data_IF_487197929382
#
_entry.id   IF_487197929382
#
_cell.length_a   1.000
_cell.length_b   1.000
_cell.length_c   1.000
_cell.angle_alpha   90.00
_cell.angle_beta   90.00
_cell.angle_gamma   90.00
#
_symmetry.space_group_name_H-M   'P 1'
#
loop_
_entity.id
_entity.type
_entity.pdbx_description
1 polymer ?
#
# COMPACT_ATOMS: atom_id res chain seq x y z
N UNK A 1 -7.14 12.95 3.35
CA UNK A 1 -6.17 13.50 3.02
C UNK A 1 -5.98 15.08 2.96
N UNK A 2 -6.81 15.70 2.25
CA UNK A 2 -6.83 17.49 1.61
C UNK A 2 -7.32 17.92 2.86
N UNK A 3 -8.68 17.69 2.97
CA UNK A 3 -9.14 18.18 4.56
C UNK A 3 -8.52 18.41 5.95
N UNK A 4 -7.51 17.05 6.05
CA UNK A 4 -6.81 16.76 7.01
C UNK A 4 -5.33 17.42 6.62
N UNK A 5 -4.79 17.69 5.79
CA UNK A 5 -3.50 18.13 5.28
C UNK A 5 -3.47 20.74 5.55
N UNK A 6 -5.58 20.61 5.46
CA UNK A 6 -5.91 22.06 5.64
C UNK A 6 -5.74 22.27 6.95
N UNK A 7 -6.23 21.16 7.91
CA UNK A 7 -6.34 21.25 9.17
C UNK A 7 -5.67 21.31 10.10
N UNK A 8 -4.22 20.61 9.41
CA UNK A 8 -3.17 20.46 10.26
C UNK A 8 -2.08 22.02 9.77
N UNK A 9 -2.49 23.03 8.91
CA UNK A 9 -1.73 23.75 8.66
C UNK A 9 -0.72 23.89 8.18
N UNK A 10 0.02 22.03 7.82
CA UNK A 10 0.81 21.96 7.15
C UNK A 10 0.85 22.63 5.79
N UNK A 11 1.59 23.14 4.92
CA UNK A 11 2.03 23.03 3.34
C UNK A 11 1.65 22.02 2.61
N UNK A 12 0.78 22.39 1.75
CA UNK A 12 0.29 21.19 0.76
C UNK A 12 0.09 21.65 -0.79
N UNK A 13 0.13 20.85 -1.65
CA UNK A 13 -0.32 21.26 -2.91
C UNK A 13 -0.87 19.74 -3.52
N UNK A 14 -2.08 19.57 -4.37
CA UNK A 14 -2.52 19.18 -5.09
C UNK A 14 -2.61 19.21 -6.45
N UNK A 15 -2.04 18.47 -7.14
CA UNK A 15 -2.14 18.05 -8.44
C UNK A 15 -2.96 17.21 -8.93
N UNK A 16 -4.50 17.11 -9.47
CA UNK A 16 -5.85 16.23 -10.03
C UNK A 16 -5.64 16.41 -11.40
N UNK A 17 -5.31 15.10 -11.45
CA UNK A 17 -5.29 15.12 -13.07
C UNK A 17 -7.00 13.91 -13.65
N UNK A 18 -7.81 14.49 -14.48
CA UNK A 18 -8.77 13.43 -15.18
C UNK A 18 -8.90 13.78 -16.48
N UNK A 19 -9.86 12.69 -17.45
CA UNK A 19 -10.16 12.87 -18.70
C UNK A 19 -10.79 14.53 -18.98
N UNK A 20 -11.33 14.54 -18.29
CA UNK A 20 -12.25 15.77 -18.11
C UNK A 20 -12.77 15.99 -17.03
N UNK A 21 -13.02 17.71 -16.58
CA UNK A 21 -14.11 18.35 -15.80
C UNK A 21 -15.50 17.10 -14.98
N UNK A 22 -15.99 17.04 -15.77
CA UNK A 22 -17.10 16.05 -15.81
C UNK A 22 -17.11 14.62 -15.03
N UNK A 23 -15.34 14.28 -15.68
CA UNK A 23 -15.51 12.88 -15.07
C UNK A 23 -14.42 13.21 -13.56
N UNK A 24 -13.94 13.79 -13.38
CA UNK A 24 -13.66 14.25 -11.83
C UNK A 24 -14.32 14.64 -10.70
N UNK A 25 -14.22 14.15 -9.66
CA UNK A 25 -14.86 13.95 -8.70
C UNK A 25 -14.46 14.78 -7.39
N UNK A 26 -15.38 15.39 -6.66
CA UNK A 26 -14.95 16.12 -5.40
C UNK A 26 -14.26 17.78 -5.73
N UNK A 27 -14.82 18.24 -7.14
CA UNK A 27 -14.78 19.64 -7.70
C UNK A 27 -15.48 20.50 -6.52
N UNK A 28 -16.16 20.58 -6.41
CA UNK A 28 -17.12 21.33 -4.91
C UNK A 28 -16.46 21.52 -4.10
N UNK A 29 -15.60 20.34 -3.71
CA UNK A 29 -15.08 20.42 -1.87
C UNK A 29 -13.56 20.98 -2.35
N UNK A 30 -12.72 20.71 -3.16
CA UNK A 30 -11.62 21.01 -3.84
C UNK A 30 -11.44 22.97 -4.26
N UNK A 31 -12.74 23.61 -4.80
CA UNK A 31 -12.94 25.05 -4.89
C UNK A 31 -12.61 25.85 -3.55
N UNK A 32 -12.49 25.21 -2.35
CA UNK A 32 -12.51 26.01 -1.04
C UNK A 32 -10.69 26.30 -0.86
N UNK A 33 -10.15 25.51 -1.77
CA UNK A 33 -8.45 25.84 -1.37
C UNK A 33 -8.22 25.94 -3.11
N UNK A 34 -8.52 27.19 -3.36
CA UNK A 34 -7.84 27.53 -4.69
C UNK A 34 -6.56 27.72 -5.03
N UNK A 35 -6.02 27.76 -4.00
CA UNK A 35 -4.38 28.27 -3.94
C UNK A 35 -3.73 27.06 -4.25
N UNK A 36 -4.48 25.76 -3.49
CA UNK A 36 -3.74 24.77 -2.83
C UNK A 36 -3.97 23.84 -4.07
N UNK A 37 -4.65 23.60 -4.95
CA UNK A 37 -5.50 22.88 -5.69
C UNK A 37 -4.89 23.45 -7.40
N UNK A 38 -4.66 22.44 -7.94
CA UNK A 38 -4.30 22.68 -9.56
C UNK A 38 -4.73 21.58 -10.11
N UNK A 39 -6.04 21.51 -11.20
CA UNK A 39 -7.06 20.73 -11.73
C UNK A 39 -6.24 20.57 -13.40
N UNK A 40 -6.07 19.39 -13.69
CA UNK A 40 -5.88 19.28 -14.90
C UNK A 40 -6.57 18.10 -15.68
N UNK A 41 -7.86 18.68 -16.23
CA UNK A 41 -9.13 18.01 -17.21
C UNK A 41 -8.09 17.72 -18.38
N UNK A 42 -7.66 16.54 -18.97
CA UNK A 42 -6.92 16.33 -19.80
C UNK A 42 -7.16 16.69 -21.13
N UNK A 43 -8.72 17.04 -21.80
CA UNK A 43 -8.96 17.85 -22.46
C UNK A 43 -9.32 18.96 -22.90
N UNK A 44 -8.66 19.75 -21.87
CA UNK A 44 -8.62 21.30 -21.46
C UNK A 44 -7.42 21.31 -21.21
N UNK A 45 -6.42 21.14 -20.33
CA UNK A 45 -5.16 21.51 -19.47
C UNK A 45 -3.91 20.39 -19.98
N UNK A 46 -4.69 19.30 -20.93
CA UNK A 46 -3.19 18.03 -20.90
C UNK A 46 -2.98 17.60 -19.63
N UNK A 47 -1.90 16.57 -19.49
CA UNK A 47 -1.58 16.17 -19.04
C UNK A 47 -0.73 17.21 -17.48
N UNK A 48 -0.53 16.13 -16.67
CA UNK A 48 0.11 17.13 -15.05
C UNK A 48 1.29 17.16 -15.26
N UNK A 49 2.33 18.67 -15.68
CA UNK A 49 3.29 18.66 -15.32
C UNK A 49 4.10 18.39 -15.16
N UNK A 50 4.78 16.93 -14.74
CA UNK A 50 5.24 16.52 -13.12
C UNK A 50 6.67 17.15 -13.42
N UNK A 51 7.22 17.48 -14.30
CA UNK A 51 8.52 17.91 -14.36
C UNK A 51 8.63 19.22 -13.40
N UNK A 52 7.76 20.26 -13.99
CA UNK A 52 7.93 21.15 -12.97
C UNK A 52 7.55 21.22 -11.56
N UNK A 53 7.05 20.37 -11.14
CA UNK A 53 7.24 20.07 -9.68
C UNK A 53 7.85 19.53 -9.06
N UNK A 54 8.40 18.53 -9.79
CA UNK A 54 8.95 17.11 -9.34
C UNK A 54 10.90 17.43 -9.44
N UNK A 55 11.37 18.44 -10.30
CA UNK A 55 12.72 18.35 -10.33
C UNK A 55 13.47 20.06 -9.24
N UNK A 56 12.46 20.47 -9.03
CA UNK A 56 13.13 21.27 -7.68
C UNK A 56 12.12 21.55 -6.28
N UNK A 57 12.09 20.13 -5.58
CA UNK A 57 11.17 20.34 -4.47
C UNK A 57 11.80 21.03 -3.46
N UNK A 58 10.86 21.71 -2.72
CA UNK A 58 10.77 22.44 -1.63
C UNK A 58 12.24 21.36 -0.45
N UNK A 59 12.54 21.53 0.75
CA UNK A 59 13.26 21.18 1.33
C UNK A 59 11.71 20.13 2.26
N UNK A 60 12.41 19.13 3.00
CA UNK A 60 11.35 18.80 3.55
C UNK A 60 9.92 18.15 3.54
N UNK A 61 10.19 17.97 1.25
CA UNK A 61 8.58 17.43 0.26
C UNK A 61 8.51 15.82 0.55
N UNK A 62 7.35 15.76 0.60
CA UNK A 62 7.22 14.15 0.72
C UNK A 62 5.68 13.98 -0.77
N UNK A 63 5.98 13.59 -1.41
CA UNK A 63 4.66 13.36 -2.42
C UNK A 63 3.71 11.82 -2.38
N UNK A 64 3.06 12.44 -2.15
CA UNK A 64 1.87 11.14 -2.30
C UNK A 64 1.32 11.05 -3.65
N UNK A 65 1.16 10.02 -4.35
CA UNK A 65 0.74 9.81 -5.75
C UNK A 65 -0.07 8.51 -5.54
N UNK A 66 -1.56 8.86 -6.70
CA UNK A 66 -2.15 7.13 -6.66
C UNK A 66 -3.08 7.39 -7.96
N UNK A 67 -3.05 6.77 -8.45
CA UNK A 67 -3.57 6.77 -9.68
C UNK A 67 -3.05 5.75 -11.12
N UNK A 68 -3.10 6.26 -12.80
CA UNK A 68 -2.89 4.86 -13.03
C UNK A 68 -1.17 4.21 -13.07
N UNK A 69 -0.77 3.18 -13.51
CA UNK A 69 0.74 2.98 -13.76
C UNK A 69 1.65 3.69 -14.14
N UNK A 70 0.87 4.84 -15.15
CA UNK A 70 1.88 5.35 -16.20
C UNK A 70 2.55 6.93 -15.41
N UNK A 71 1.30 7.54 -14.83
CA UNK A 71 1.49 7.96 -13.70
C UNK A 71 2.51 7.60 -12.78
N UNK A 72 1.96 6.64 -12.09
CA UNK A 72 2.66 6.42 -10.81
C UNK A 72 4.28 5.95 -11.44
N UNK A 73 4.62 5.49 -12.36
CA UNK A 73 6.00 5.26 -12.53
C UNK A 73 6.24 6.82 -13.18
N UNK A 74 6.15 7.62 -13.77
CA UNK A 74 6.30 8.97 -14.21
C UNK A 74 6.49 9.57 -12.96
N UNK A 75 5.89 9.47 -11.59
CA UNK A 75 5.96 10.14 -10.43
C UNK A 75 7.43 9.66 -9.71
N UNK A 76 7.61 7.99 -9.80
CA UNK A 76 8.87 7.58 -9.56
C UNK A 76 10.29 7.79 -10.44
N UNK A 77 10.15 8.12 -11.10
CA UNK A 77 11.38 8.68 -12.53
C UNK A 77 11.83 9.94 -11.93
N UNK A 78 10.78 10.71 -11.96
CA UNK A 78 10.68 12.40 -11.77
C UNK A 78 11.30 12.48 -10.32
N UNK A 79 11.16 11.31 -9.26
CA UNK A 79 11.69 12.27 -7.65
C UNK A 79 12.43 10.97 -7.71
N UNK A 80 13.29 10.18 -8.57
CA UNK A 80 14.29 9.27 -8.31
C UNK A 80 15.82 10.13 -7.90
N UNK A 81 15.80 11.28 -7.71
CA UNK A 81 16.98 12.13 -7.05
C UNK A 81 16.61 12.14 -5.51
N UNK A 82 15.21 12.15 -4.99
CA UNK A 82 14.67 12.65 -3.76
C UNK A 82 15.27 11.72 -2.75
N UNK A 83 15.47 11.62 -1.29
CA UNK A 83 15.89 11.06 -0.21
C UNK A 83 14.56 10.14 0.04
N UNK A 84 15.37 8.94 0.62
CA UNK A 84 14.38 7.64 0.79
C UNK A 84 13.20 8.00 1.40
N UNK A 85 12.40 7.23 1.14
CA UNK A 85 10.71 7.67 1.96
C UNK A 85 10.17 8.83 1.26
N UNK A 86 10.64 10.13 0.21
CA UNK A 86 10.30 11.27 -0.27
C UNK A 86 9.00 11.23 -1.14
N UNK A 87 8.96 9.72 -1.74
CA UNK A 87 8.00 8.98 -2.41
C UNK A 87 7.03 8.24 -2.10
N UNK A 88 5.84 8.38 -1.64
CA UNK A 88 4.56 7.55 -1.30
C UNK A 88 3.45 7.03 -2.67
N UNK A 89 3.64 5.77 -2.71
CA UNK A 89 2.65 5.89 -3.98
C UNK A 89 1.86 4.49 -3.67
N UNK A 90 0.61 4.84 -3.80
CA UNK A 90 -0.96 4.17 -3.98
C UNK A 90 -1.28 3.34 -5.38
N UNK A 91 -0.81 2.06 -5.27
CA UNK A 91 -0.99 1.24 -6.20
C UNK A 91 -2.57 0.57 -6.32
N UNK A 92 -3.23 0.05 -7.23
CA UNK A 92 -4.74 -0.13 -7.21
C UNK A 92 -4.38 -1.81 -7.66
N UNK A 93 -3.67 -1.83 -8.68
CA UNK A 93 -2.75 -2.94 -9.89
C UNK A 93 -1.69 -3.62 -9.39
N UNK A 94 -0.92 -4.95 -9.55
CA UNK A 94 0.14 -5.35 -9.33
C UNK A 94 1.18 -4.65 -10.59
N UNK A 95 2.06 -4.52 -10.36
CA UNK A 95 3.14 -4.05 -11.44
C UNK A 95 3.06 -5.70 -12.40
N UNK A 96 3.02 -5.64 -13.95
CA UNK A 96 4.06 -7.20 -14.62
C UNK A 96 5.02 -7.40 -13.73
N UNK A 97 4.85 -8.96 -13.33
CA UNK A 97 6.20 -9.26 -12.97
C UNK A 97 6.53 -10.85 -13.72
N UNK A 98 7.82 -10.73 -13.77
CA UNK A 98 8.58 -11.94 -14.64
C UNK A 98 7.71 -13.24 -13.58
N UNK A 99 7.10 -14.14 -14.36
CA UNK A 99 6.49 -15.69 -14.14
C UNK A 99 7.76 -16.17 -13.19
N UNK A 100 7.44 -16.44 -12.18
CA UNK A 100 7.98 -17.23 -11.50
C UNK A 100 7.73 -19.07 -11.18
N UNK A 101 8.54 -19.95 -11.15
CA UNK A 101 8.06 -21.29 -10.93
C UNK A 101 7.71 -21.29 -9.23
N UNK A 102 6.24 -21.82 -9.04
CA UNK A 102 6.31 -21.89 -8.12
C UNK A 102 6.02 -23.63 -7.12
N UNK A 103 6.58 -23.45 -5.91
CA UNK A 103 7.33 -24.60 -5.40
C UNK A 103 6.12 -25.26 -4.38
N UNK A 104 5.68 -26.23 -3.68
CA UNK A 104 5.16 -26.77 -2.47
C UNK A 104 6.01 -25.81 -1.76
N UNK A 105 5.08 -25.63 -0.42
CA UNK A 105 5.39 -25.11 0.64
C UNK A 105 4.89 -25.79 1.77
N UNK A 106 5.52 -25.62 2.99
CA UNK A 106 5.23 -25.97 4.40
C UNK A 106 4.69 -24.96 5.17
N UNK A 107 3.83 -24.61 5.71
CA UNK A 107 3.60 -23.43 6.46
C UNK A 107 3.90 -23.94 7.90
N UNK A 108 3.92 -23.25 8.74
CA UNK A 108 4.37 -23.47 10.77
C UNK A 108 3.21 -22.57 10.76
N UNK A 109 2.21 -22.34 11.52
CA UNK A 109 1.26 -21.68 12.06
C UNK A 109 1.66 -21.48 13.36
N UNK A 110 2.37 -21.00 14.35
CA UNK A 110 2.93 -20.85 15.45
C UNK A 110 1.64 -20.63 16.45
N UNK A 111 0.89 -19.57 16.14
CA UNK A 111 -0.49 -19.43 16.98
C UNK A 111 -1.18 -20.54 17.40
N UNK A 112 -1.45 -21.13 16.51
CA UNK A 112 -2.49 -22.59 16.18
C UNK A 112 -1.83 -23.69 15.90
N UNK A 113 -0.34 -23.73 16.61
CA UNK A 113 0.30 -24.90 16.24
C UNK A 113 0.26 -26.05 15.33
N UNK A 114 -0.32 -25.32 13.70
CA UNK A 114 -0.73 -26.13 13.17
C UNK A 114 0.25 -26.16 11.79
N UNK A 115 0.42 -27.07 10.86
CA UNK A 115 1.46 -27.29 9.94
C UNK A 115 0.59 -27.19 7.97
N UNK A 116 0.31 -26.69 7.35
CA UNK A 116 0.22 -26.64 6.21
C UNK A 116 0.62 -26.37 4.88
N UNK A 117 0.33 -27.84 4.66
CA UNK A 117 1.26 -27.97 3.19
C UNK A 117 0.35 -27.12 1.69
N UNK A 118 1.61 -26.43 1.48
CA UNK A 118 0.37 -25.12 0.16
C UNK A 118 1.05 -25.60 -1.40
N UNK A 119 0.01 -27.02 -2.03
CA UNK A 119 0.71 -26.66 -3.30
C UNK A 119 0.91 -25.40 -4.13
N UNK A 120 1.66 -26.23 -5.14
CA UNK A 120 2.38 -25.10 -6.10
C UNK A 120 1.11 -24.96 -7.26
N UNK A 121 1.14 -23.04 -7.56
CA UNK A 121 0.06 -22.59 -8.54
C UNK A 121 -0.84 -22.30 -7.04
N UNK A 122 -0.93 -22.29 -6.01
CA UNK A 122 -1.81 -21.80 -5.00
C UNK A 122 -1.57 -20.71 -3.83
N UNK A 123 -1.68 -19.99 -3.70
CA UNK A 123 -1.56 -18.96 -2.48
C UNK A 123 -1.26 -19.59 -1.19
N UNK A 124 -0.61 -19.57 -0.16
CA UNK A 124 -0.37 -19.72 1.02
C UNK A 124 -1.36 -19.06 1.76
N UNK A 125 -2.19 -17.79 1.62
CA UNK A 125 -3.45 -16.88 2.34
C UNK A 125 -4.53 -18.05 1.81
N UNK A 126 -5.19 -18.85 0.36
CA UNK A 126 -5.82 -19.84 0.09
C UNK A 126 -5.80 -20.83 0.30
N UNK A 127 -4.48 -21.62 0.57
CA UNK A 127 -4.34 -22.72 1.43
C UNK A 127 -4.49 -22.64 3.02
N UNK A 128 -4.46 -21.77 3.83
CA UNK A 128 -4.86 -21.34 4.91
C UNK A 128 -6.11 -21.60 5.43
N UNK A 129 -7.01 -20.84 4.45
CA UNK A 129 -8.26 -20.33 4.50
C UNK A 129 -8.81 -21.74 3.78
N UNK A 130 -8.29 -22.54 3.74
CA UNK A 130 -9.26 -24.07 3.21
C UNK A 130 -8.67 -24.69 4.37
N UNK A 131 -7.29 -24.74 5.00
CA UNK A 131 -7.28 -25.65 6.13
C UNK A 131 -8.12 -24.94 7.30
N UNK A 132 -9.03 -23.93 7.02
CA UNK A 132 -10.28 -23.77 8.18
C UNK A 132 -9.41 -22.56 9.21
N UNK A 133 -7.84 -21.83 8.76
CA UNK A 133 -7.31 -21.19 9.89
C UNK A 133 -7.54 -19.50 9.56
N UNK A 134 -7.72 -18.96 10.46
CA UNK A 134 -8.61 -17.41 10.72
C UNK A 134 -7.72 -16.16 10.12
N UNK A 135 -7.61 -16.35 8.67
CA UNK A 135 -6.45 -15.44 8.06
C UNK A 135 -7.59 -14.40 6.90
N UNK A 136 -7.07 -13.58 7.06
CA UNK A 136 -7.46 -11.99 5.84
C UNK A 136 -6.87 -11.82 5.07
N UNK A 137 -7.77 -11.70 4.20
CA UNK A 137 -6.76 -10.85 2.41
C UNK A 137 -7.94 -10.82 1.76
N UNK A 138 -7.83 -9.26 1.05
CA UNK A 138 -8.61 -9.00 0.38
C UNK A 138 -8.36 -8.71 -0.91
N UNK A 139 -7.84 -7.62 -1.38
CA UNK A 139 -7.54 -7.68 -2.58
C UNK A 139 -6.58 -9.17 -3.62
N UNK A 140 -6.26 -9.98 -2.63
CA UNK A 140 -5.58 -11.05 -3.26
C UNK A 140 -4.68 -10.80 -4.72
N UNK A 141 -3.57 -9.80 -4.73
CA UNK A 141 -2.82 -9.54 -5.39
C UNK A 141 -1.92 -8.44 -5.36
N UNK A 142 -1.45 -8.65 -3.87
CA UNK A 142 -0.46 -8.00 -2.93
C UNK A 142 0.10 -6.67 -3.27
N UNK A 143 -1.43 -5.60 -3.23
CA UNK A 143 -1.21 -4.04 -3.05
C UNK A 143 -2.35 -3.65 -2.22
N UNK A 144 -3.02 -4.47 -1.44
CA UNK A 144 -3.59 -3.78 -0.03
C UNK A 144 -2.96 -4.17 1.20
N UNK A 145 -2.09 -4.80 1.86
CA UNK A 145 -1.64 -5.08 2.67
C UNK A 145 -2.53 -5.79 3.55
N UNK A 146 -3.27 -6.06 3.85
CA UNK A 146 -4.80 -6.79 3.94
C UNK A 146 -4.20 -8.37 5.05
N UNK A 147 -3.51 -9.30 3.47
CA UNK A 147 -2.75 -10.28 4.41
C UNK A 147 -1.41 -10.01 4.83
N UNK A 148 -0.70 -9.13 5.43
CA UNK A 148 0.42 -8.95 5.93
C UNK A 148 0.33 -10.09 6.86
N UNK A 149 1.95 -10.88 7.29
CA UNK A 149 1.97 -11.91 8.03
C UNK A 149 3.50 -11.78 8.41
N UNK A 150 3.49 -11.68 9.84
CA UNK A 150 5.05 -12.03 10.26
C UNK A 150 5.45 -13.47 9.74
N UNK A 151 6.82 -13.18 9.63
CA UNK A 151 7.78 -14.03 9.93
C UNK A 151 8.70 -14.43 11.04
N UNK A 152 8.57 -15.56 11.33
CA UNK A 152 9.27 -15.84 12.36
C UNK A 152 10.42 -16.45 12.19
N UNK A 153 10.81 -17.39 11.44
CA UNK A 153 12.19 -18.02 10.40
C UNK A 153 11.21 -18.69 9.06
N UNK A 154 12.69 -18.55 8.09
CA UNK A 154 12.85 -18.76 6.71
C UNK A 154 12.98 -17.75 5.83
N UNK A 155 13.16 -17.49 4.79
CA UNK A 155 13.45 -16.79 3.78
C UNK A 155 11.73 -16.55 2.83
N UNK A 156 11.30 -15.29 2.78
CA UNK A 156 10.26 -14.83 2.14
C UNK A 156 10.72 -14.62 0.97
N UNK A 157 10.56 -15.10 -0.48
CA UNK A 157 10.49 -14.95 -1.82
C UNK A 157 9.02 -13.30 -1.71
N UNK A 158 9.36 -11.93 -1.48
CA UNK A 158 8.30 -11.09 -1.63
C UNK A 158 8.24 -10.84 -3.48
N UNK A 159 6.27 -11.18 -3.34
CA UNK A 159 6.18 -10.73 -4.86
C UNK A 159 4.71 -9.86 -4.59
N UNK A 160 4.77 -9.74 -3.44
CA UNK A 160 3.82 -7.83 -3.46
C UNK A 160 4.20 -6.59 -4.24
N UNK A 161 3.41 -5.00 -4.05
CA UNK A 161 3.89 -4.03 -4.43
C UNK A 161 3.91 -3.05 -3.55
N UNK A 162 4.08 -3.96 -1.97
CA UNK A 162 3.86 -2.52 -0.99
C UNK A 162 5.29 -2.66 -0.02
N UNK A 163 6.14 -3.96 -0.08
CA UNK A 163 7.47 -3.53 1.02
C UNK A 163 8.52 -2.59 0.19
N UNK A 164 8.86 -1.74 0.88
CA UNK A 164 10.29 -1.22 0.50
C UNK A 164 11.08 -2.04 0.34
N UNK A 165 12.55 -2.05 -0.40
CA UNK A 165 13.97 -2.30 -0.39
C UNK A 165 14.18 -2.87 1.34
N UNK A 166 14.26 -1.86 1.86
CA UNK A 166 14.64 -1.86 3.07
C UNK A 166 13.79 -3.47 3.44
N UNK A 167 12.09 -2.93 4.19
CA UNK A 167 11.41 -4.17 4.25
C UNK A 167 11.08 -5.65 3.95
N UNK A 168 11.88 -5.66 2.25
CA UNK A 168 12.29 -6.61 1.64
C UNK A 168 13.37 -7.19 2.55
N UNK A 169 14.32 -6.47 3.15
CA UNK A 169 15.46 -7.14 3.43
C UNK A 169 15.78 -7.25 5.11
N UNK A 170 14.98 -6.79 5.59
CA UNK A 170 14.52 -7.24 6.74
C UNK A 170 13.59 -9.16 6.98
N UNK A 171 13.11 -9.60 5.88
CA UNK A 171 12.61 -10.61 5.41
C UNK A 171 11.46 -11.17 6.94
N UNK A 172 11.24 -10.25 7.51
CA UNK A 172 10.19 -9.87 9.18
C UNK A 172 8.84 -10.44 8.87
N UNK A 173 8.56 -10.03 7.45
CA UNK A 173 6.83 -9.91 7.16
C UNK A 173 6.55 -10.19 5.30
N UNK A 174 5.59 -11.42 5.37
CA UNK A 174 5.34 -10.73 4.21
C UNK A 174 3.62 -10.64 3.69
N UNK A 175 3.41 -11.41 2.63
CA UNK A 175 1.34 -10.72 1.99
C UNK A 175 1.68 -12.16 1.26
N UNK A 176 0.48 -13.30 2.47
CA UNK A 176 0.38 -14.50 1.81
C UNK A 176 -0.37 -14.24 0.46
N UNK A 177 -1.16 -13.78 0.27
CA UNK A 177 -2.13 -13.81 -1.02
C UNK A 177 -0.91 -13.48 -2.48
N UNK A 178 0.29 -13.74 -2.82
CA UNK A 178 1.23 -13.46 -3.34
C UNK A 178 2.82 -13.58 -3.54
N UNK A 179 2.93 -13.87 -1.92
CA UNK A 179 4.71 -14.08 -1.48
C UNK A 179 4.66 -15.60 -1.04
N UNK A 180 5.82 -16.28 -1.20
CA UNK A 180 6.35 -17.40 -1.09
C UNK A 180 7.55 -17.62 -0.35
N UNK A 181 8.27 -18.78 0.48
CA UNK A 181 9.50 -19.30 0.78
C UNK A 181 9.52 -19.37 -0.09
N UNK A 182 11.46 -18.61 -0.51
CA UNK A 182 12.71 -18.67 -1.58
C UNK A 182 12.90 -20.28 -1.41
N UNK A 183 13.18 -20.80 -2.88
CA UNK A 183 14.26 -21.44 -3.08
C UNK A 183 13.88 -22.90 -2.77
N UNK A 184 14.05 -24.32 -2.60
CA UNK A 184 13.83 -25.35 -1.56
C UNK A 184 13.08 -25.43 -0.43
N UNK A 185 13.64 -24.54 0.53
CA UNK A 185 13.06 -24.17 1.44
C UNK A 185 11.63 -24.59 2.11
N UNK A 186 11.70 -25.80 2.58
CA UNK A 186 10.05 -26.34 2.92
C UNK A 186 9.52 -25.66 4.33
N UNK A 187 10.18 -24.56 5.06
CA UNK A 187 10.20 -24.62 6.36
C UNK A 187 9.49 -22.83 6.15
N UNK A 188 8.21 -22.18 5.92
CA UNK A 188 8.28 -20.73 6.41
C UNK A 188 7.76 -21.06 7.58
N UNK A 189 8.49 -21.20 8.46
CA UNK A 189 8.32 -21.72 10.16
C UNK A 189 7.66 -20.33 10.79
N UNK A 190 6.54 -20.76 11.21
CA UNK A 190 5.65 -19.14 12.38
C UNK A 190 5.45 -17.92 11.22
N UNK A 191 4.53 -18.25 10.47
CA UNK A 191 3.57 -17.32 10.15
C UNK A 191 2.74 -16.90 11.42
N UNK A 192 2.78 -15.72 12.14
CA UNK A 192 2.02 -15.43 13.24
C UNK A 192 0.91 -15.24 12.61
N UNK A 193 -0.09 -15.87 12.82
CA UNK A 193 -1.43 -14.76 11.87
C UNK A 193 -1.90 -14.05 12.96
N UNK A 194 -1.75 -12.85 12.77
CA UNK A 194 -2.46 -11.58 14.06
C UNK A 194 -4.03 -11.33 13.25
N UNK A 195 -5.06 -12.59 14.31
CA UNK A 195 -6.31 -12.41 13.84
C UNK A 195 -7.12 -11.18 14.09
N UNK A 196 -7.74 -10.92 13.07
CA UNK A 196 -8.65 -9.58 13.36
C UNK A 196 -8.76 -8.01 13.74
N UNK A 197 -7.71 -8.11 14.57
CA UNK A 197 -6.81 -6.74 14.66
C UNK A 197 -6.12 -6.24 13.70
N UNK A 198 -6.25 -7.06 12.84
CA UNK A 198 -4.18 -6.69 12.27
C UNK A 198 -4.65 -5.40 11.23
N UNK A 199 -5.88 -5.47 10.69
CA UNK A 199 -6.39 -4.31 10.08
C UNK A 199 -6.52 -2.84 10.68
N UNK A 200 -6.85 -2.68 12.19
CA UNK A 200 -6.83 -1.50 12.62
C UNK A 200 -5.17 -0.98 13.16
N UNK A 201 -4.61 -2.18 13.42
CA UNK A 201 -2.89 -2.03 13.79
C UNK A 201 -2.27 -1.50 12.50
N UNK A 202 -2.72 -2.32 11.51
CA UNK A 202 -1.56 -1.57 9.85
C UNK A 202 -2.28 0.07 9.49
N UNK A 203 -3.67 0.06 9.71
CA UNK A 203 -3.82 1.24 9.62
C UNK A 203 -3.20 2.48 10.78
N UNK A 204 -3.38 1.57 11.89
CA UNK A 204 -3.02 2.86 13.20
C UNK A 204 -1.31 2.74 12.92
N UNK A 205 -0.89 2.17 12.61
CA UNK A 205 0.59 2.00 12.63
C UNK A 205 1.12 3.03 11.14
N UNK A 206 0.33 3.04 10.16
CA UNK A 206 0.62 3.54 9.13
C UNK A 206 0.13 5.19 9.48
N UNK A 207 -0.96 5.09 10.27
CA UNK A 207 -1.48 6.72 10.61
C UNK A 207 -0.51 6.94 11.92
N UNK A 208 -0.05 6.03 12.59
CA UNK A 208 1.16 6.30 13.85
C UNK A 208 2.79 6.85 13.19
N UNK A 209 2.86 6.54 12.14
CA UNK A 209 3.99 6.70 11.25
C UNK A 209 3.97 8.01 10.78
N UNK A 210 2.61 8.34 10.16
CA UNK A 210 2.49 10.03 9.77
C UNK A 210 1.89 10.51 10.86
N UNK A 211 1.50 10.46 11.97
CA UNK A 211 1.33 11.07 13.07
C UNK A 211 2.20 11.25 13.53
N UNK A 212 3.25 10.50 13.94
CA UNK A 212 5.08 10.72 14.54
C UNK A 212 5.68 11.92 13.46
N UNK A 213 5.17 11.75 12.20
CA UNK A 213 5.38 13.08 11.42
C UNK A 213 4.70 14.15 11.97
N UNK A 214 4.04 14.22 12.28
CA UNK A 214 2.37 15.52 12.18
C UNK A 214 1.56 15.79 13.45
N UNK A 215 2.58 15.02 14.66
CA UNK A 215 2.06 15.41 15.75
C UNK A 215 0.30 14.58 16.15
N UNK A 216 0.26 13.99 17.71
CA UNK A 216 -1.10 14.16 18.38
C UNK A 216 -2.29 13.88 17.29
N UNK A 217 -2.77 13.33 16.70
CA UNK A 217 -4.34 12.87 16.61
C UNK A 217 -4.78 11.85 16.13
N UNK A 218 -4.38 11.00 16.62
CA UNK A 218 -4.43 9.27 15.95
C UNK A 218 -6.13 8.74 16.16
N UNK A 219 -6.86 9.56 16.97
CA UNK A 219 -8.43 9.43 17.08
C UNK A 219 -9.16 9.82 15.93
N UNK A 220 -9.04 10.35 15.24
CA UNK A 220 -9.78 10.75 13.53
C UNK A 220 -9.41 9.96 12.57
N UNK A 221 -8.14 9.46 12.61
CA UNK A 221 -7.35 8.85 11.28
C UNK A 221 -8.12 7.03 11.76
N UNK A 222 -8.42 6.39 12.51
CA UNK A 222 -9.12 5.64 13.09
C UNK A 222 -10.62 5.69 12.19
N UNK A 223 -11.33 6.69 12.64
CA UNK A 223 -12.59 6.73 12.40
C UNK A 223 -13.03 6.82 10.73
N UNK A 224 -12.26 7.56 9.86
CA UNK A 224 -11.80 7.63 8.36
C UNK A 224 -11.63 6.64 7.72
N UNK A 225 -10.87 5.90 8.27
CA UNK A 225 -10.68 4.32 7.67
C UNK A 225 -11.59 3.12 7.48
N UNK A 226 -12.13 3.32 8.80
CA UNK A 226 -13.25 2.38 8.90
C UNK A 226 -14.80 3.05 8.21
N UNK A 227 -14.74 4.04 7.84
CA UNK A 227 -16.19 5.13 7.16
C UNK A 227 -15.56 4.44 6.02
N UNK A 228 -14.36 4.71 4.97
CA UNK A 228 -13.97 4.04 3.88
C UNK A 228 -14.04 2.52 3.43
N UNK A 229 -13.90 1.87 4.94
CA UNK A 229 -14.24 0.69 4.51
C UNK A 229 -15.28 -0.31 4.46
N UNK A 230 -16.39 0.70 5.08
CA UNK A 230 -18.00 0.17 4.71
C UNK A 230 -18.50 0.72 4.09
N UNK A 231 -18.02 1.55 2.63
CA UNK A 231 -18.63 2.21 1.63
C UNK A 231 -18.22 1.45 0.58
N UNK A 232 -16.98 0.31 0.50
CA UNK A 232 -16.68 -0.29 -0.78
C UNK A 232 -16.71 -1.83 -0.66
N UNK A 233 -17.71 -1.77 0.14
CA UNK A 233 -18.63 -3.19 0.27
C UNK A 233 -20.02 -3.58 -0.40
N UNK A 234 -20.32 -2.29 -1.36
CA UNK A 234 -21.23 -2.94 -2.56
C UNK A 234 -20.57 -2.66 -4.12
#
# INVERSE_FOLDING_TARGET
>A
MVGQAAAWGTPWQLLYGGRSADSMAFLGELRDHPDNVRLYPEDRAGRIPLHEWLDRPPPDTTVYACGPEKLLTAVENGAARWGPGAVRLERFRPRPKAARVDTEVEVVCARSNRTVTVPAGRSILSGLEDAGLPVTGSCREGVCGTCETRVLDGEPDHRDDILTADGRAAGDRMYLCVSRGEGDQRNLADAVLLGGDFFTMHVAENAAKMADNLGDQLGELTAIAEHQYQHNLY
#
